data_IF_506185652161
#
_entry.id   IF_506185652161
#
_cell.length_a   1.000
_cell.length_b   1.000
_cell.length_c   1.000
_cell.angle_alpha   90.00
_cell.angle_beta   90.00
_cell.angle_gamma   90.00
#
_symmetry.space_group_name_H-M   'P 1'
#
loop_
_entity.id
_entity.type
_entity.pdbx_description
1 polymer ?
#
# COMPACT_ATOMS: atom_id res chain seq x y z
N UNK A 1 73.73 22.72 -21.85
CA UNK A 1 72.64 22.55 -20.55
C UNK A 1 71.72 23.27 -20.91
N UNK A 2 70.67 22.31 -21.04
CA UNK A 2 68.74 23.43 -21.51
C UNK A 2 68.17 22.59 -20.67
N UNK A 3 67.15 22.69 -19.50
CA UNK A 3 66.17 22.19 -19.22
C UNK A 3 65.00 22.23 -19.89
N UNK A 4 64.28 21.59 -20.22
CA UNK A 4 62.83 21.65 -21.03
C UNK A 4 62.13 20.75 -19.68
N UNK A 5 61.18 22.18 -19.18
CA UNK A 5 60.17 21.33 -18.23
C UNK A 5 58.70 21.51 -18.76
N UNK A 6 58.31 20.29 -18.83
CA UNK A 6 57.33 19.92 -19.25
C UNK A 6 56.03 20.13 -18.06
N UNK A 7 55.38 21.56 -17.88
CA UNK A 7 54.20 21.03 -17.01
C UNK A 7 53.40 20.61 -17.56
N UNK A 8 52.69 19.80 -16.90
CA UNK A 8 50.91 19.05 -17.15
C UNK A 8 50.20 19.35 -15.97
N UNK A 9 49.18 20.11 -16.96
CA UNK A 9 48.34 21.27 -16.23
C UNK A 9 46.89 19.57 -15.93
N UNK A 10 46.76 18.98 -14.91
CA UNK A 10 45.70 18.18 -14.81
C UNK A 10 44.76 19.19 -14.32
N UNK A 11 43.85 19.06 -14.72
CA UNK A 11 42.13 20.15 -14.01
C UNK A 11 41.57 18.68 -13.99
N UNK A 12 41.40 18.31 -12.49
CA UNK A 12 40.59 17.40 -12.17
C UNK A 12 39.25 18.11 -11.91
N UNK A 13 37.98 17.87 -12.98
CA UNK A 13 36.96 18.13 -12.37
C UNK A 13 36.20 17.50 -11.95
N UNK A 14 35.79 17.88 -10.57
CA UNK A 14 35.07 17.46 -9.62
C UNK A 14 33.92 17.46 -10.15
N UNK A 15 33.26 16.82 -10.74
CA UNK A 15 31.50 16.67 -11.49
C UNK A 15 30.92 15.56 -10.25
N UNK A 16 30.58 16.85 -9.25
CA UNK A 16 29.20 16.72 -7.88
C UNK A 16 28.05 16.11 -8.98
N UNK A 17 28.18 14.97 -9.38
CA UNK A 17 26.63 14.09 -9.59
C UNK A 17 25.64 14.70 -8.50
N UNK A 18 25.10 15.01 -8.69
CA UNK A 18 23.90 15.66 -7.48
C UNK A 18 23.03 15.05 -7.96
N UNK A 19 23.07 13.61 -7.33
CA UNK A 19 21.62 12.56 -7.46
C UNK A 19 19.70 13.62 -6.67
N UNK A 20 19.65 14.34 -7.54
CA UNK A 20 18.42 14.62 -7.37
C UNK A 20 17.41 13.81 -6.50
N UNK A 21 17.13 14.07 -5.10
CA UNK A 21 16.54 12.68 -4.45
C UNK A 21 15.05 12.87 -5.43
N UNK A 22 14.57 11.90 -5.93
CA UNK A 22 13.33 11.84 -6.60
C UNK A 22 12.62 11.82 -5.52
N UNK A 23 11.04 12.91 -5.44
CA UNK A 23 10.08 12.88 -4.33
C UNK A 23 9.67 11.30 -4.13
N UNK A 24 9.77 11.32 -2.64
CA UNK A 24 9.25 10.17 -2.03
C UNK A 24 7.87 10.34 -2.48
N UNK A 25 7.66 8.97 -3.01
CA UNK A 25 6.44 8.29 -3.41
C UNK A 25 5.67 7.73 -2.35
N UNK A 26 4.18 8.24 -2.63
CA UNK A 26 3.45 8.45 -1.35
C UNK A 26 2.05 7.28 -1.37
N UNK A 27 2.16 6.46 -0.69
CA UNK A 27 1.06 5.48 -0.93
C UNK A 27 -0.33 5.76 -0.96
N UNK A 28 -1.01 6.02 -1.87
CA UNK A 28 -2.19 6.33 -2.21
C UNK A 28 -3.30 5.91 -1.48
N UNK A 29 -4.77 5.79 -0.82
CA UNK A 29 -5.36 5.32 -0.35
C UNK A 29 -5.07 3.58 0.05
N UNK A 30 -4.97 3.58 1.41
CA UNK A 30 -3.92 1.98 1.51
C UNK A 30 -3.21 1.84 2.19
N UNK A 31 -2.84 0.13 2.78
CA UNK A 31 -2.63 -0.60 2.26
C UNK A 31 -4.53 -1.26 2.55
N UNK A 32 -4.65 -2.02 1.87
CA UNK A 32 -5.98 -2.79 2.22
C UNK A 32 -5.15 -3.95 2.32
N UNK A 33 -5.96 -4.61 2.93
CA UNK A 33 -5.61 -6.01 3.36
C UNK A 33 -6.99 -7.31 2.99
N UNK A 34 -6.90 -7.89 2.26
CA UNK A 34 -8.02 -8.92 1.47
C UNK A 34 -7.79 -10.19 1.50
N UNK A 35 -8.93 -10.94 1.10
CA UNK A 35 -8.52 -12.67 1.47
C UNK A 35 -8.09 -13.55 1.91
N UNK A 36 -7.84 -12.87 3.41
CA UNK A 36 -7.27 -13.53 4.32
C UNK A 36 -7.36 -14.84 4.92
N UNK A 37 -7.10 -15.91 4.94
CA UNK A 37 -6.71 -17.50 5.51
C UNK A 37 -6.37 -17.56 7.04
N UNK A 38 -6.15 -18.99 7.39
CA UNK A 38 -5.24 -19.00 8.39
C UNK A 38 -3.73 -18.90 8.01
N UNK A 39 -3.39 -19.21 7.07
CA UNK A 39 -1.96 -18.74 6.25
C UNK A 39 -1.69 -17.99 4.89
N UNK A 40 -2.92 -17.20 4.42
CA UNK A 40 -2.02 -16.40 3.50
C UNK A 40 -3.04 -15.37 3.90
N UNK A 41 -2.92 -14.00 3.01
CA UNK A 41 -3.58 -13.11 3.23
C UNK A 41 -2.93 -12.12 1.41
N UNK A 42 -4.02 -11.57 0.83
CA UNK A 42 -3.09 -10.06 0.17
C UNK A 42 -3.49 -8.45 0.71
N UNK A 43 -2.38 -7.97 0.28
CA UNK A 43 -2.03 -6.93 0.49
C UNK A 43 -2.51 -5.88 -0.54
N UNK A 44 -3.46 -5.60 -0.83
CA UNK A 44 -3.84 -4.12 -2.00
C UNK A 44 -3.29 -3.24 -1.97
N UNK A 45 -2.26 -2.50 -2.89
CA UNK A 45 -1.59 -1.22 -2.27
C UNK A 45 -1.61 -0.15 -3.79
N UNK A 46 -1.57 1.01 -3.44
CA UNK A 46 -1.38 1.91 -4.68
C UNK A 46 -0.54 3.04 -4.99
N UNK A 47 0.66 3.34 -5.55
CA UNK A 47 1.07 4.57 -5.58
C UNK A 47 0.46 5.59 -6.35
N UNK A 48 1.20 6.67 -6.14
CA UNK A 48 0.77 7.88 -6.30
C UNK A 48 1.45 8.28 -7.95
N UNK A 49 2.70 7.48 -8.19
CA UNK A 49 4.04 8.08 -9.56
C UNK A 49 4.25 6.41 -10.24
N UNK A 50 4.60 7.39 -11.65
CA UNK A 50 4.79 5.96 -12.15
C UNK A 50 6.33 5.27 -12.21
N UNK A 51 6.72 5.55 -11.50
CA UNK A 51 8.29 4.98 -11.48
C UNK A 51 8.61 3.33 -10.92
N UNK A 52 9.25 2.77 -11.27
CA UNK A 52 9.23 1.29 -12.00
C UNK A 52 9.85 0.23 -11.10
N UNK A 53 9.00 0.33 -10.01
CA UNK A 53 9.04 -0.69 -9.09
C UNK A 53 8.08 -1.28 -8.00
N UNK A 54 7.79 -2.32 -8.01
CA UNK A 54 6.33 -2.39 -6.79
C UNK A 54 7.28 -2.44 -5.45
N UNK A 55 5.95 -1.98 -4.75
CA UNK A 55 6.99 -1.70 -3.12
C UNK A 55 7.20 -2.96 -2.48
N UNK A 56 7.74 -2.87 -1.96
CA UNK A 56 8.46 -4.06 -0.69
C UNK A 56 7.62 -3.80 0.22
N UNK A 57 6.75 -4.81 0.97
CA UNK A 57 5.68 -4.61 2.06
C UNK A 57 7.01 -5.65 3.17
N UNK A 58 6.88 -4.90 4.30
CA UNK A 58 7.31 -5.96 5.69
C UNK A 58 6.16 -6.20 6.48
N UNK A 59 6.15 -6.89 6.85
CA UNK A 59 5.09 -8.02 7.86
C UNK A 59 5.64 -7.94 8.91
N UNK A 60 5.32 -7.93 10.13
CA UNK A 60 5.74 -8.94 11.65
C UNK A 60 4.57 -9.39 12.52
N UNK A 61 4.53 -10.19 13.10
CA UNK A 61 4.10 -10.76 13.81
C UNK A 61 3.93 -10.27 15.01
N UNK A 62 3.41 -10.10 16.15
CA UNK A 62 3.36 -9.40 17.50
C UNK A 62 5.12 -9.71 18.23
N UNK A 63 5.33 -11.15 17.57
CA UNK A 63 6.92 -11.39 18.22
C UNK A 63 8.17 -11.13 17.31
N UNK A 64 9.32 -10.90 17.07
CA UNK A 64 10.07 -10.30 17.35
C UNK A 64 10.60 -10.82 15.89
N UNK A 65 10.28 -12.28 15.18
CA UNK A 65 10.89 -12.56 13.62
C UNK A 65 10.18 -11.00 12.46
N UNK A 66 10.82 -11.07 11.53
CA UNK A 66 11.03 -10.16 10.69
C UNK A 66 11.18 -10.23 9.48
N UNK A 67 10.00 -10.99 8.83
CA UNK A 67 9.63 -11.69 7.64
C UNK A 67 9.80 -10.80 6.17
N UNK A 68 11.10 -10.64 5.59
CA UNK A 68 10.71 -10.02 4.30
C UNK A 68 10.26 -10.99 3.37
N UNK A 69 9.34 -10.17 2.88
CA UNK A 69 8.86 -11.06 1.31
C UNK A 69 9.62 -10.35 0.06
N UNK A 70 9.67 -11.40 -1.18
CA UNK A 70 10.48 -11.19 -2.06
C UNK A 70 9.93 -10.29 -2.84
N UNK A 71 10.98 -9.38 -3.62
CA UNK A 71 10.04 -8.13 -4.53
C UNK A 71 9.90 -8.38 -5.61
N UNK A 72 8.29 -8.47 -5.95
CA UNK A 72 7.56 -8.70 -7.11
C UNK A 72 7.74 -7.88 -7.88
N UNK A 73 8.29 -8.19 -9.40
CA UNK A 73 8.61 -6.98 -10.91
C UNK A 73 7.53 -7.50 -11.69
N UNK A 74 6.81 -6.11 -11.84
CA UNK A 74 5.89 -6.15 -13.12
C UNK A 74 6.27 -5.03 -14.13
N UNK A 75 6.57 -5.03 -15.44
CA UNK A 75 7.41 -3.97 -16.50
C UNK A 75 6.07 -3.20 -16.70
N UNK A 76 4.81 -3.60 -16.50
CA UNK A 76 3.41 -3.23 -16.98
C UNK A 76 3.43 -1.65 -17.03
N UNK A 77 2.43 -1.16 -18.24
CA UNK A 77 2.39 0.54 -18.13
C UNK A 77 0.73 0.13 -16.81
N UNK A 78 0.67 -0.38 -15.95
CA UNK A 78 -0.64 -0.69 -14.79
C UNK A 78 -1.04 0.26 -14.12
N UNK A 79 -2.45 0.81 -13.68
CA UNK A 79 -2.31 1.68 -12.22
C UNK A 79 -2.27 2.10 -11.29
N UNK A 80 -0.74 2.30 -11.36
CA UNK A 80 0.17 2.14 -9.78
C UNK A 80 -0.18 1.05 -9.08
N UNK A 81 -1.14 0.28 -9.42
CA UNK A 81 -1.86 -0.80 -8.23
C UNK A 81 -0.90 -1.51 -8.04
N UNK A 82 -0.30 -2.79 -6.96
CA UNK A 82 -0.66 -4.30 -6.78
C UNK A 82 -1.01 -4.53 -5.80
N UNK A 83 -1.14 -5.97 -6.14
CA UNK A 83 -1.44 -7.31 -4.90
C UNK A 83 -0.20 -7.80 -4.66
N UNK A 84 -0.07 -7.79 -3.20
CA UNK A 84 1.25 -8.47 -2.40
C UNK A 84 0.69 -9.61 -1.76
N UNK A 85 1.09 -10.73 -2.31
CA UNK A 85 0.72 -12.12 -1.80
C UNK A 85 1.55 -12.21 -0.37
N UNK A 86 0.59 -12.68 0.99
CA UNK A 86 1.57 -12.82 2.17
C UNK A 86 1.37 -14.65 2.26
N UNK A 87 2.51 -15.16 2.62
CA UNK A 87 2.49 -16.49 2.89
C UNK A 87 2.68 -16.78 3.89
N UNK A 88 2.56 -18.22 4.20
CA UNK A 88 2.73 -18.95 5.17
C UNK A 88 3.12 -18.10 6.68
N UNK A 89 1.74 -17.71 6.74
CA UNK A 89 1.47 -16.94 8.29
C UNK A 89 0.85 -18.51 9.52
N UNK A 90 0.54 -17.71 10.41
CA UNK A 90 0.53 -18.44 11.78
C UNK A 90 -1.01 -18.01 11.70
N UNK A 91 -1.74 -18.97 12.44
CA UNK A 91 -2.65 -19.02 12.30
C UNK A 91 -3.69 -17.91 13.06
N UNK A 92 -4.45 -17.70 13.46
CA UNK A 92 -5.21 -16.69 14.62
C UNK A 92 -4.07 -15.95 15.23
N UNK A 93 -3.44 -15.41 14.20
CA UNK A 93 -2.14 -14.56 14.77
C UNK A 93 -2.35 -13.04 13.63
N UNK A 94 -2.33 -11.59 14.92
CA UNK A 94 -2.29 -10.33 14.12
C UNK A 94 -0.90 -10.06 13.53
N UNK A 95 -0.46 -9.82 12.24
CA UNK A 95 0.11 -9.00 11.92
C UNK A 95 -0.21 -7.13 11.78
N UNK A 96 1.24 -6.86 11.92
CA UNK A 96 1.29 -5.61 11.94
C UNK A 96 2.09 -5.08 10.48
N UNK A 97 2.04 -4.11 9.05
CA UNK A 97 2.05 -3.80 8.41
C UNK A 97 2.74 -2.44 7.73
N UNK A 98 3.77 -2.71 7.72
CA UNK A 98 4.39 -1.28 6.78
C UNK A 98 5.02 -1.45 5.50
N UNK A 99 4.31 -0.88 3.85
CA UNK A 99 4.42 -0.98 2.90
C UNK A 99 6.03 0.27 2.92
N UNK A 100 6.73 -0.53 2.05
CA UNK A 100 8.33 0.19 1.47
C UNK A 100 7.92 0.43 -0.05
N UNK A 101 7.87 1.99 -0.06
CA UNK A 101 7.84 2.43 -1.43
C UNK A 101 8.88 2.99 -2.01
N UNK A 102 10.00 2.22 -2.58
CA UNK A 102 11.24 2.49 -2.81
C UNK A 102 12.13 2.08 -2.07
N UNK A 103 11.77 1.25 -1.21
CA UNK A 103 12.77 1.06 0.00
C UNK A 103 12.21 1.99 1.31
N UNK A 104 11.24 3.02 1.02
CA UNK A 104 11.00 3.59 2.42
C UNK A 104 9.34 4.12 2.78
N UNK A 105 10.25 3.58 4.38
CA UNK A 105 8.83 2.92 5.07
C UNK A 105 7.60 4.06 5.02
N UNK A 106 6.45 3.76 4.59
CA UNK A 106 4.82 4.38 4.28
C UNK A 106 4.72 5.28 5.91
N UNK A 107 4.57 3.84 6.64
CA UNK A 107 4.17 4.45 7.70
C UNK A 107 5.61 4.67 8.51
N UNK A 108 6.15 5.47 9.52
CA UNK A 108 6.80 5.76 10.53
C UNK A 108 6.32 5.54 11.91
N UNK A 109 5.30 5.35 12.15
CA UNK A 109 4.66 5.41 13.89
C UNK A 109 3.84 4.79 13.34
N UNK A 110 3.48 4.33 14.92
CA UNK A 110 1.88 3.36 15.22
C UNK A 110 0.94 4.34 15.73
N UNK A 111 -0.47 3.92 15.53
CA UNK A 111 -0.31 2.61 15.07
C UNK A 111 0.05 2.21 13.85
N UNK A 112 0.11 0.92 13.15
CA UNK A 112 1.04 0.31 12.20
C UNK A 112 -0.71 -0.47 11.66
N UNK A 113 -1.28 -0.26 10.18
CA UNK A 113 -1.59 -1.13 9.74
C UNK A 113 -2.50 -2.43 10.05
N UNK A 114 -2.89 -3.06 10.55
CA UNK A 114 -3.05 -4.59 11.04
C UNK A 114 -4.11 -5.32 10.51
N UNK A 115 -3.81 -6.81 10.43
CA UNK A 115 -4.83 -7.87 10.24
C UNK A 115 -4.65 -9.01 10.90
N UNK A 116 -5.80 -9.73 10.92
CA UNK A 116 -5.50 -11.19 12.02
C UNK A 116 -5.86 -12.30 11.02
N UNK A 117 -5.01 -13.46 10.97
CA UNK A 117 -5.14 -14.40 10.45
C UNK A 117 -7.00 -15.42 10.89
N UNK A 118 -7.15 -15.99 10.32
CA UNK A 118 -8.26 -16.86 10.94
C UNK A 118 -7.51 -18.53 11.28
N UNK A 119 -8.69 -18.54 12.37
CA UNK A 119 -8.52 -20.19 12.66
C UNK A 119 -8.14 -21.12 11.59
N UNK A 120 -7.40 -22.41 11.88
CA UNK A 120 -7.12 -23.26 10.80
C UNK A 120 -8.05 -23.63 10.36
N UNK A 121 -8.10 -24.37 8.99
CA UNK A 121 -9.47 -24.88 8.95
C UNK A 121 -10.14 -26.15 9.62
N UNK A 122 -11.82 -26.00 9.56
CA UNK A 122 -12.07 -27.15 10.24
C UNK A 122 -12.23 -26.49 11.64
N UNK A 123 -11.93 -25.58 11.96
CA UNK A 123 -12.09 -25.11 13.71
C UNK A 123 -13.21 -24.68 13.96
N UNK A 124 -14.02 -24.50 14.59
CA UNK A 124 -15.23 -23.56 15.16
C UNK A 124 -14.75 -22.26 15.99
N UNK A 125 -15.48 -21.21 15.62
CA UNK A 125 -15.10 -19.88 16.04
C UNK A 125 -16.47 -18.80 15.87
N UNK A 126 -16.71 -18.12 17.40
CA UNK A 126 -17.44 -16.93 17.18
C UNK A 126 -16.78 -15.95 16.39
N UNK A 127 -17.22 -15.07 15.43
CA UNK A 127 -16.81 -14.23 15.19
C UNK A 127 -18.11 -12.84 14.56
N UNK A 128 -17.67 -11.58 14.70
CA UNK A 128 -18.57 -10.58 14.13
C UNK A 128 -18.29 -10.36 12.68
N UNK A 129 -18.63 -9.91 11.81
CA UNK A 129 -18.21 -9.30 10.46
C UNK A 129 -19.24 -8.00 10.33
N UNK A 130 -18.80 -7.08 9.46
CA UNK A 130 -19.61 -6.38 8.89
C UNK A 130 -20.35 -6.63 7.65
N UNK A 131 -20.86 -5.60 6.96
CA UNK A 131 -21.64 -5.48 5.64
C UNK A 131 -21.64 -4.39 5.46
N UNK A 132 -20.86 -3.51 4.19
CA UNK A 132 -21.00 -2.35 3.73
C UNK A 132 -21.37 -2.42 2.12
N UNK A 133 -22.76 -1.60 1.74
CA UNK A 133 -23.22 -1.40 0.44
C UNK A 133 -23.59 -0.01 0.43
N UNK A 134 -23.56 0.40 -0.97
CA UNK A 134 -24.48 1.81 -1.21
C UNK A 134 -23.66 3.16 -0.65
N UNK A 135 -22.42 3.25 -0.86
CA UNK A 135 -21.75 4.07 -0.94
C UNK A 135 -22.25 5.59 -1.55
N UNK A 136 -22.38 6.65 -0.45
CA UNK A 136 -22.50 7.79 -1.29
C UNK A 136 -20.91 8.46 -1.92
N UNK A 137 -21.18 9.39 -2.60
CA UNK A 137 -19.88 10.06 -3.15
C UNK A 137 -20.12 11.53 -2.60
N UNK A 138 -19.24 11.78 -1.63
CA UNK A 138 -19.23 13.21 -0.52
C UNK A 138 -18.10 13.66 -1.47
N UNK A 139 -18.14 15.03 -2.18
CA UNK A 139 -17.36 16.05 -2.84
C UNK A 139 -16.02 16.39 -2.32
N UNK A 140 -16.34 16.07 -0.80
CA UNK A 140 -15.55 16.64 0.62
C UNK A 140 -15.87 15.89 1.27
N UNK A 141 -15.54 15.38 2.25
CA UNK A 141 -15.11 14.40 3.49
C UNK A 141 -14.83 15.90 4.40
N UNK A 142 -15.61 16.43 5.25
CA UNK A 142 -15.18 17.68 6.15
C UNK A 142 -15.49 16.99 7.71
N UNK A 143 -15.63 15.62 8.38
CA UNK A 143 -15.72 14.92 9.03
C UNK A 143 -15.63 13.04 8.72
N UNK A 144 -15.37 12.27 9.84
CA UNK A 144 -15.63 11.38 9.59
C UNK A 144 -16.58 10.98 9.09
N UNK A 145 -16.92 9.39 8.37
CA UNK A 145 -17.88 8.99 8.28
C UNK A 145 -18.57 8.50 9.10
N UNK A 146 -19.60 8.48 9.63
CA UNK A 146 -20.18 8.04 11.31
C UNK A 146 -20.23 6.19 10.46
N UNK A 147 -20.70 5.73 9.17
CA UNK A 147 -20.80 4.46 9.47
C UNK A 147 -19.69 3.44 9.28
N UNK A 148 -18.60 3.67 9.00
CA UNK A 148 -17.01 3.60 9.17
C UNK A 148 -16.49 3.75 10.41
N UNK A 149 -16.56 4.53 11.84
CA UNK A 149 -17.23 4.95 13.18
C UNK A 149 -17.67 3.67 13.67
N UNK A 150 -18.72 3.24 13.00
CA UNK A 150 -19.26 2.49 13.89
C UNK A 150 -18.93 1.19 13.75
N UNK A 151 -18.94 0.93 12.91
CA UNK A 151 -18.11 -0.50 12.11
C UNK A 151 -16.89 -0.84 12.76
N UNK A 152 -16.07 0.53 13.12
CA UNK A 152 -14.91 -0.12 13.87
C UNK A 152 -14.95 -0.05 15.05
N UNK A 153 -16.10 0.42 15.83
CA UNK A 153 -16.35 0.77 17.13
C UNK A 153 -16.66 -1.14 17.80
N UNK A 154 -17.29 -1.75 16.71
CA UNK A 154 -18.26 -3.17 16.62
C UNK A 154 -16.63 -4.01 16.53
N UNK A 155 -15.36 -3.40 16.16
CA UNK A 155 -13.93 -4.47 16.43
C UNK A 155 -14.59 -5.87 15.17
N UNK A 156 -15.31 -5.89 14.20
CA UNK A 156 -15.56 -7.39 13.46
C UNK A 156 -14.02 -7.87 13.07
N UNK A 157 -14.17 -9.40 12.93
CA UNK A 157 -12.90 -9.26 12.32
C UNK A 157 -12.37 -9.15 10.92
N UNK A 158 -13.96 -9.31 10.15
CA UNK A 158 -13.32 -8.64 8.84
C UNK A 158 -14.80 -8.20 8.38
N UNK A 159 -14.54 -7.12 6.78
CA UNK A 159 -15.87 -6.80 6.36
C UNK A 159 -15.94 -7.17 5.05
N UNK A 160 -17.34 -7.24 4.42
CA UNK A 160 -17.53 -7.69 3.64
C UNK A 160 -18.05 -6.02 2.98
N UNK A 161 -17.72 -5.76 1.71
CA UNK A 161 -18.26 -4.66 0.94
C UNK A 161 -19.00 -5.01 -0.36
N UNK A 162 -20.66 -4.72 -0.41
CA UNK A 162 -21.61 -5.78 -1.54
C UNK A 162 -21.65 -5.11 -3.05
N UNK A 163 -20.77 -3.30 -2.91
CA UNK A 163 -21.07 -2.87 -4.16
C UNK A 163 -21.22 -1.70 -4.06
N UNK A 164 -21.52 -0.54 -4.88
CA UNK A 164 -22.14 0.51 -5.54
C UNK A 164 -21.74 1.54 -4.55
N UNK A 165 -20.03 2.08 -5.07
CA UNK A 165 -19.63 2.72 -4.70
C UNK A 165 -19.46 3.87 -4.92
N UNK A 166 -19.89 4.65 -5.64
CA UNK A 166 -20.42 5.92 -6.08
C UNK A 166 -21.49 6.08 -6.99
N UNK A 167 -22.34 5.06 -7.42
CA UNK A 167 -23.58 4.96 -8.09
C UNK A 167 -23.49 5.71 -10.15
N UNK A 168 -22.27 5.71 -9.92
CA UNK A 168 -21.84 7.03 -11.45
C UNK A 168 -22.33 5.88 -12.71
N UNK A 169 -22.61 4.32 -12.53
CA UNK A 169 -23.14 3.78 -13.55
C UNK A 169 -22.09 3.69 -15.05
N UNK A 170 -21.29 3.51 -14.69
CA UNK A 170 -19.84 3.89 -15.78
C UNK A 170 -20.36 2.84 -16.95
N UNK A 171 -20.32 3.01 -18.42
CA UNK A 171 -20.61 2.51 -19.53
C UNK A 171 -20.24 2.23 -19.97
N UNK A 172 -18.40 2.10 -20.07
CA UNK A 172 -17.27 1.81 -20.61
C UNK A 172 -16.23 1.55 -19.55
N UNK A 173 -15.29 0.22 -20.60
CA UNK A 173 -14.00 0.10 -19.41
C UNK A 173 -13.10 1.35 -18.97
N UNK A 174 -12.91 2.53 -19.32
CA UNK A 174 -12.38 3.51 -19.65
C UNK A 174 -12.90 4.32 -18.09
N UNK A 175 -14.33 4.58 -18.02
CA UNK A 175 -15.13 5.35 -17.07
C UNK A 175 -15.09 4.25 -15.89
N UNK A 176 -15.31 3.28 -15.86
CA UNK A 176 -15.04 2.13 -14.80
C UNK A 176 -13.91 2.13 -14.27
N UNK A 177 -12.58 2.15 -15.17
CA UNK A 177 -11.27 2.74 -14.73
C UNK A 177 -11.36 3.83 -13.92
N UNK A 178 -11.76 4.56 -14.47
CA UNK A 178 -11.68 6.48 -14.20
C UNK A 178 -12.64 6.57 -12.71
N UNK A 179 -13.81 6.05 -12.72
CA UNK A 179 -14.65 5.92 -11.52
C UNK A 179 -13.76 5.01 -10.50
N UNK A 180 -13.11 3.73 -10.16
CA UNK A 180 -12.52 3.25 -9.46
C UNK A 180 -11.13 3.88 -9.09
N UNK A 181 -10.42 4.94 -10.07
CA UNK A 181 -9.56 5.74 -10.16
C UNK A 181 -9.63 6.94 -9.09
N UNK A 182 -10.81 7.16 -9.08
CA UNK A 182 -11.81 8.68 -8.43
C UNK A 182 -12.14 8.39 -7.09
N UNK A 183 -12.43 7.00 -6.83
CA UNK A 183 -13.01 6.22 -5.04
C UNK A 183 -11.51 6.25 -4.70
N UNK A 184 -10.72 6.65 -5.01
CA UNK A 184 -9.01 6.52 -4.23
C UNK A 184 -8.41 7.51 -4.13
N UNK A 185 -8.41 8.68 -4.79
CA UNK A 185 -7.73 9.94 -4.78
C UNK A 185 -8.96 10.54 -3.85
N UNK A 186 -8.53 10.64 -2.12
CA UNK A 186 -8.56 12.04 -1.73
C UNK A 186 -7.64 12.94 -1.91
N UNK A 187 -7.98 14.04 -2.97
CA UNK A 187 -7.15 14.97 -3.20
C UNK A 187 -6.45 15.82 -1.79
N UNK A 188 -5.00 15.92 -1.47
CA UNK A 188 -4.75 16.42 -0.32
C UNK A 188 -5.35 17.98 0.01
N UNK A 189 -5.69 18.28 0.97
CA UNK A 189 -6.47 19.89 1.18
C UNK A 189 -5.14 20.90 0.15
N UNK A 190 -5.85 21.72 -0.74
CA UNK A 190 -4.94 22.75 -1.18
C UNK A 190 -4.75 24.13 -0.26
#
# INVERSE_FOLDING_TARGET
MNFSQTAARLFAALTLLHTAAAPAQILSPGPVTGGVTATEAKVFVRTDCRRQRRPPLRHRPRAPRRDRHRQHGDDAPADFTAFIPLTGLLPETTYYLNVLVNGMPQFTAPPFPFFATFAPAGSARDFQFAVLADFGVVAKLTADVQTFASVAADAPAFAFVGGDFDHSNPQTLDAKRLMLKNLTIQRPPS
#
